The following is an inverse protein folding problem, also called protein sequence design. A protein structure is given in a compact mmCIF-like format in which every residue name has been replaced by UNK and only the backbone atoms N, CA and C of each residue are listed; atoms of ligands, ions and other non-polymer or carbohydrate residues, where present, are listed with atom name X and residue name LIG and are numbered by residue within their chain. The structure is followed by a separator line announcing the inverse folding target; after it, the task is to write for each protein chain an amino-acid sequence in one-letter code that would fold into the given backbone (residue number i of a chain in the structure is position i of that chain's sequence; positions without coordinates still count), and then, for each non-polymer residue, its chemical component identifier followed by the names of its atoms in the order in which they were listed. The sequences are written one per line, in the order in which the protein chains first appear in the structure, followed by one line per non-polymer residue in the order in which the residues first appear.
data_IF_409450866898
#
_entry.id   IF_409450866898
#
_cell.length_a   1.000
_cell.length_b   1.000
_cell.length_c   1.000
_cell.angle_alpha   90.00
_cell.angle_beta   90.00
_cell.angle_gamma   90.00
#
_symmetry.space_group_name_H-M   'P 1'
#
loop_
_entity.id
_entity.type
_entity.pdbx_description
1 polymer ?
#
# COMPACT_ATOMS: atom_id res chain seq x y z
N UNK A 1 -10.62 32.45 14.56
CA UNK A 1 -9.65 30.92 15.14
C UNK A 1 -9.92 30.11 13.66
N UNK A 2 -9.64 30.07 12.53
CA UNK A 2 -10.15 29.02 11.38
C UNK A 2 -9.16 28.07 11.28
N UNK A 3 -9.11 26.95 12.21
CA UNK A 3 -8.32 25.33 11.71
C UNK A 3 -8.40 25.32 10.34
N UNK A 4 -7.63 25.82 9.47
CA UNK A 4 -7.49 24.99 7.95
C UNK A 4 -7.15 23.47 7.66
N UNK A 5 -8.03 22.88 8.65
CA UNK A 5 -8.16 21.28 8.45
C UNK A 5 -7.50 21.10 7.32
N UNK A 6 -6.25 20.45 7.18
CA UNK A 6 -5.55 20.09 6.02
C UNK A 6 -6.43 19.55 5.04
N UNK A 7 -5.79 19.88 3.53
CA UNK A 7 -6.70 19.21 2.43
C UNK A 7 -5.86 18.53 2.03
N UNK A 8 -5.44 16.98 3.00
CA UNK A 8 -5.12 15.69 2.15
C UNK A 8 -5.20 15.43 0.66
N UNK A 9 -6.71 15.39 0.10
CA UNK A 9 -6.86 15.50 -1.16
C UNK A 9 -6.72 16.59 -2.12
N UNK A 10 -6.45 17.45 -1.58
CA UNK A 10 -5.33 18.53 -2.48
C UNK A 10 -3.69 18.27 -2.70
N UNK A 11 -3.08 17.58 -1.41
CA UNK A 11 -2.16 17.27 -1.39
C UNK A 11 -1.77 15.72 -2.39
N UNK A 12 -2.68 15.16 -1.95
CA UNK A 12 -2.57 13.75 -3.12
C UNK A 12 -2.63 14.30 -4.37
N UNK A 13 -3.29 15.03 -4.97
CA UNK A 13 -3.42 15.84 -6.70
C UNK A 13 -2.78 16.12 -6.77
N UNK A 14 -1.53 17.45 -6.01
CA UNK A 14 -1.22 17.90 -6.22
C UNK A 14 0.49 16.88 -6.45
N UNK A 15 0.61 15.66 -5.83
CA UNK A 15 1.81 14.75 -6.13
C UNK A 15 1.66 14.01 -7.07
N UNK A 16 0.50 13.76 -7.66
CA UNK A 16 0.26 12.83 -8.70
C UNK A 16 0.35 14.17 -10.03
N UNK A 17 -0.06 15.09 -9.69
CA UNK A 17 0.18 16.12 -10.82
C UNK A 17 1.94 16.18 -11.05
N UNK A 18 2.33 16.51 -9.73
CA UNK A 18 3.70 17.25 -10.01
C UNK A 18 4.56 15.60 -10.50
N UNK A 19 4.34 14.18 -10.07
CA UNK A 19 4.64 13.63 -10.75
C UNK A 19 4.30 13.22 -12.32
N UNK A 20 3.48 13.34 -13.06
CA UNK A 20 2.86 13.50 -14.31
C UNK A 20 3.75 14.92 -15.18
N UNK A 21 3.90 15.89 -14.52
CA UNK A 21 4.51 16.93 -15.40
C UNK A 21 6.17 16.18 -15.23
N UNK A 22 6.98 15.94 -14.42
CA UNK A 22 8.46 16.07 -13.57
C UNK A 22 8.71 14.90 -13.44
N UNK A 23 8.81 13.80 -14.39
CA UNK A 23 8.70 12.16 -13.80
C UNK A 23 10.21 11.86 -13.47
N UNK A 24 11.14 12.24 -14.36
CA UNK A 24 12.50 11.99 -14.00
C UNK A 24 12.87 13.10 -13.22
N UNK A 25 12.64 14.00 -12.38
CA UNK A 25 13.56 14.94 -11.67
C UNK A 25 13.58 14.32 -10.23
N UNK A 26 14.55 14.86 -9.71
CA UNK A 26 14.34 14.72 -8.48
C UNK A 26 13.33 15.25 -7.41
N UNK A 27 12.40 15.75 -7.70
CA UNK A 27 11.20 15.82 -6.57
C UNK A 27 10.25 14.70 -6.93
N UNK A 28 10.27 13.89 -8.23
CA UNK A 28 9.55 13.09 -8.45
C UNK A 28 9.81 11.44 -7.28
N UNK A 29 11.05 11.61 -7.66
CA UNK A 29 11.53 10.22 -6.12
C UNK A 29 11.09 10.57 -4.99
N UNK A 30 11.25 12.01 -4.75
CA UNK A 30 10.87 12.23 -3.41
C UNK A 30 9.42 12.26 -2.92
N UNK A 31 8.48 12.16 -4.03
CA UNK A 31 6.99 12.10 -3.82
C UNK A 31 6.74 10.80 -4.15
N UNK A 32 7.52 9.61 -4.98
CA UNK A 32 7.44 8.59 -5.15
C UNK A 32 7.70 8.00 -3.34
N UNK A 33 9.08 8.56 -3.14
CA UNK A 33 9.17 8.11 -1.54
C UNK A 33 8.56 8.17 -0.49
N UNK A 34 7.44 9.26 -0.74
CA UNK A 34 6.27 9.38 0.08
C UNK A 34 5.40 9.05 0.19
N UNK A 35 4.79 8.21 -1.13
CA UNK A 35 3.78 7.54 -1.57
C UNK A 35 4.15 6.07 -1.21
N UNK A 36 4.94 5.96 -1.15
CA UNK A 36 5.66 4.42 -1.11
C UNK A 36 5.90 3.85 0.83
N UNK A 37 5.50 4.89 1.48
CA UNK A 37 5.72 4.29 2.93
C UNK A 37 4.21 3.59 3.17
N UNK A 38 3.74 2.21 2.74
CA UNK A 38 3.29 1.39 3.74
C UNK A 38 3.93 0.11 4.51
N UNK A 39 3.11 -0.34 5.28
CA UNK A 39 3.43 -1.57 6.05
C UNK A 39 2.32 -2.34 5.59
N UNK A 40 2.69 -3.56 5.22
CA UNK A 40 1.74 -4.60 5.40
C UNK A 40 2.02 -5.69 6.75
N UNK A 41 1.12 -6.52 7.17
CA UNK A 41 1.32 -7.68 7.73
C UNK A 41 0.86 -8.67 7.61
N UNK A 42 0.74 -10.16 7.18
CA UNK A 42 0.08 -11.17 6.30
C UNK A 42 0.00 -12.06 7.50
N UNK A 43 -0.69 -13.10 7.86
CA UNK A 43 -0.42 -14.45 7.56
C UNK A 43 0.09 -15.22 6.59
N UNK A 44 0.05 -16.34 6.59
CA UNK A 44 0.57 -17.69 6.06
C UNK A 44 -0.42 -17.79 5.37
N UNK A 45 -2.11 -17.77 5.21
CA UNK A 45 -2.55 -17.91 4.74
C UNK A 45 -3.23 -16.83 4.18
N UNK A 46 -2.55 -15.57 4.34
CA UNK A 46 -2.72 -13.81 3.22
C UNK A 46 -1.86 -14.06 2.63
N UNK A 47 -0.97 -14.79 2.83
CA UNK A 47 0.21 -14.58 1.88
C UNK A 47 0.43 -15.38 0.50
N UNK A 48 -0.05 -16.25 0.36
CA UNK A 48 -0.69 -17.46 -0.09
C UNK A 48 0.17 -17.65 -1.79
N UNK A 49 -0.95 -16.33 -2.41
CA UNK A 49 -0.60 -16.21 -3.44
C UNK A 49 0.91 -15.80 -4.16
N UNK A 50 1.32 -15.51 -3.12
CA UNK A 50 2.62 -14.58 -3.37
C UNK A 50 3.66 -16.08 -3.08
N UNK A 51 3.51 -16.42 -1.75
CA UNK A 51 4.61 -17.88 -1.56
C UNK A 51 4.14 -19.09 -1.69
N UNK A 52 3.11 -19.67 -1.67
CA UNK A 52 2.75 -20.67 -1.54
C UNK A 52 2.43 -21.08 -3.18
N UNK A 53 1.58 -20.35 -3.81
CA UNK A 53 1.27 -20.36 -5.06
C UNK A 53 1.93 -19.41 -6.18
N UNK A 54 2.93 -18.90 -5.80
CA UNK A 54 3.47 -18.11 -7.17
C UNK A 54 2.66 -17.62 -8.29
N UNK A 55 1.37 -17.38 -7.86
CA UNK A 55 0.34 -16.86 -8.64
C UNK A 55 0.31 -15.10 -8.86
N UNK A 56 0.78 -14.72 -7.73
CA UNK A 56 1.56 -13.38 -7.63
C UNK A 56 3.16 -13.00 -6.83
N UNK A 57 3.95 -12.18 -7.75
CA UNK A 57 4.78 -11.40 -7.22
C UNK A 57 4.42 -10.87 -5.83
N UNK A 58 5.48 -10.54 -4.94
CA UNK A 58 5.45 -9.81 -3.57
C UNK A 58 5.32 -8.30 -4.30
N UNK A 59 5.65 -7.56 -4.95
CA UNK A 59 5.34 -6.51 -5.58
C UNK A 59 3.90 -6.46 -6.27
N UNK A 60 3.56 -7.83 -7.00
CA UNK A 60 2.38 -7.39 -7.26
C UNK A 60 0.60 -7.30 -6.35
N UNK A 61 1.55 -8.34 -5.03
CA UNK A 61 0.36 -8.58 -3.93
C UNK A 61 0.48 -7.13 -3.23
N UNK A 62 1.63 -6.61 -2.92
CA UNK A 62 1.54 -5.08 -2.44
C UNK A 62 0.89 -4.39 -3.03
N UNK A 63 0.58 -4.21 -4.81
CA UNK A 63 0.03 -3.19 -5.34
C UNK A 63 -1.72 -3.59 -5.14
N UNK A 64 -1.97 -4.76 -5.22
CA UNK A 64 -3.10 -5.25 -4.57
C UNK A 64 -3.79 -4.75 -3.54
N UNK A 65 -3.04 -4.55 -2.31
CA UNK A 65 -3.20 -4.45 -0.86
C UNK A 65 -2.69 -3.01 -1.04
N UNK A 66 -2.72 -2.23 -1.91
CA UNK A 66 -2.51 -0.52 -1.92
C UNK A 66 -3.70 -0.23 -2.98
N UNK A 67 -4.17 -0.62 -3.71
CA UNK A 67 -5.10 -0.96 -4.62
C UNK A 67 -6.99 -0.64 -4.38
N UNK A 68 -6.72 -2.35 -3.89
CA UNK A 68 -8.11 -2.88 -3.48
C UNK A 68 -8.04 -3.49 -1.60
N UNK A 69 -6.82 -3.44 -1.52
CA UNK A 69 -6.89 -3.63 0.46
C UNK A 69 -6.81 -5.06 0.77
N UNK A 70 -7.16 -5.22 2.03
CA UNK A 70 -6.74 -6.76 2.76
C UNK A 70 -8.08 -7.28 2.39
N UNK A 71 -9.33 -7.33 2.07
CA UNK A 71 -10.49 -7.57 2.22
C UNK A 71 -9.93 -8.81 0.38
N UNK A 72 -9.57 -7.77 -0.47
CA UNK A 72 -9.42 -7.82 -1.72
C UNK A 72 -8.25 -9.19 -2.28
N UNK A 73 -7.50 -9.02 -1.20
CA UNK A 73 -6.16 -10.10 -1.06
C UNK A 73 -7.20 -11.42 -0.49
N UNK A 74 -7.67 -11.75 0.57
CA UNK A 74 -8.35 -12.86 0.80
C UNK A 74 -9.82 -13.07 -0.01
N UNK A 75 -10.12 -12.55 -0.63
CA UNK A 75 -10.68 -12.68 -1.58
C UNK A 75 -10.57 -13.90 -2.90
N UNK A 76 -9.61 -13.12 -3.37
CA UNK A 76 -8.23 -13.47 -4.41
C UNK A 76 -7.81 -14.80 -3.65
N UNK A 77 -7.32 -15.29 -2.93
CA UNK A 77 -6.79 -16.47 -2.00
C UNK A 77 -7.50 -17.15 -1.97
N UNK A 78 -9.03 -16.70 -2.18
CA UNK A 78 -10.43 -18.15 -1.87
C UNK A 78 -10.56 -18.32 -3.03
N UNK A 79 -10.87 -17.50 -4.43
CA UNK A 79 -10.47 -18.49 -5.46
C UNK A 79 -9.88 -18.78 -6.24
N UNK A 80 -8.40 -18.23 -5.94
CA UNK A 80 -7.26 -19.74 -6.04
C UNK A 80 -7.71 -21.31 -5.84
N UNK A 81 -7.66 -20.88 -4.14
CA UNK A 81 -8.27 -21.90 -3.67
C UNK A 81 -9.06 -22.99 -4.18
N UNK A 82 -10.50 -21.83 -4.49
CA UNK A 82 -11.54 -22.82 -5.36
C UNK A 82 -11.43 -23.64 -6.41
N UNK A 83 -10.33 -22.70 -7.36
CA UNK A 83 -10.28 -23.05 -8.86
C UNK A 83 -9.02 -24.35 -8.73
N UNK A 84 -8.32 -24.58 -7.40
CA UNK A 84 -8.01 -25.67 -7.10
C UNK A 84 -8.31 -26.91 -6.23
N UNK A 85 -9.33 -27.19 -5.78
CA UNK A 85 -10.01 -27.35 -4.69
C UNK A 85 -9.38 -28.92 -3.70
N UNK A 86 -8.75 -29.72 -4.87
CA UNK A 86 -7.81 -30.67 -4.70
C UNK A 86 -6.25 -30.49 -4.24
N UNK A 87 -5.72 -29.14 -4.88
CA UNK A 87 -4.07 -29.33 -4.92
C UNK A 87 -3.23 -29.65 -6.21
N UNK A 88 -3.98 -30.38 -7.47
CA UNK A 88 -3.38 -30.47 -8.43
C UNK A 88 -2.23 -29.41 -8.95
N UNK A 89 -3.13 -28.46 -8.85
CA UNK A 89 -2.21 -26.75 -9.84
C UNK A 89 -1.17 -26.28 -8.71
N UNK A 90 -1.07 -26.09 -7.05
CA UNK A 90 -0.48 -26.18 -6.28
C UNK A 90 -0.71 -27.05 -5.31
N UNK A 91 0.06 -28.10 -5.07
CA UNK A 91 0.39 -28.97 -4.27
C UNK A 91 0.44 -28.22 -2.55
N UNK A 92 -0.60 -29.09 -1.46
CA UNK A 92 -0.45 -28.37 -0.57
C UNK A 92 -1.81 -29.30 0.90
N UNK A 93 -1.41 -29.43 1.46
CA UNK A 93 -1.89 -30.18 2.95
C UNK A 93 -3.53 -29.79 3.16
N UNK A 94 -3.55 -28.51 2.85
CA UNK A 94 -5.04 -28.00 3.27
C UNK A 94 -5.13 -27.69 2.20
N UNK A 95 -6.86 -27.29 2.22
CA UNK A 95 -7.31 -26.85 1.19
C UNK A 95 -7.43 -25.23 1.18
N UNK A 96 -7.43 -24.91 2.04
CA UNK A 96 -7.20 -23.38 3.04
C UNK A 96 -6.93 -23.44 4.05
N UNK A 97 -6.22 -22.28 4.52
CA UNK A 97 -5.68 -21.75 5.76
C UNK A 97 -5.84 -20.19 6.27
N UNK A 98 -6.06 -20.44 7.47
CA UNK A 98 -6.65 -18.85 8.03
C UNK A 98 -6.15 -17.48 7.72
N UNK A 99 -6.63 -16.89 7.00
CA UNK A 99 -5.98 -15.57 6.36
C UNK A 99 -6.37 -14.10 6.85
N UNK A 100 -5.50 -13.92 7.66
CA UNK A 100 -4.99 -12.31 8.28
C UNK A 100 -4.20 -11.32 7.49
N UNK A 101 -4.70 -10.25 7.09
CA UNK A 101 -4.05 -8.88 6.50
C UNK A 101 -4.34 -7.94 7.23
N UNK A 102 -3.20 -7.24 7.31
CA UNK A 102 -2.85 -5.65 7.80
C UNK A 102 -2.67 -4.85 6.43
N UNK A 103 -3.10 -3.71 6.51
CA UNK A 103 -1.89 -2.71 5.42
C UNK A 103 -2.46 -1.40 6.00
N UNK A 104 -1.18 -0.56 6.00
CA UNK A 104 -1.56 0.41 6.71
C UNK A 104 -0.41 1.61 6.16
N UNK A 105 -1.11 2.57 5.57
CA UNK A 105 -0.15 3.56 5.09
C UNK A 105 0.49 4.84 5.35
N UNK A 106 1.19 4.84 5.46
CA UNK A 106 1.87 6.16 6.92
C UNK A 106 2.34 6.86 5.87
N UNK A 107 1.23 8.58 5.88
CA UNK A 107 1.24 9.66 5.82
C UNK A 107 2.52 10.50 6.75
N UNK A 108 3.49 10.62 6.46
CA UNK A 108 4.04 11.29 7.29
C UNK A 108 3.41 13.12 7.19
N UNK A 109 2.91 13.46 8.14
CA UNK A 109 2.69 15.53 7.79
C UNK A 109 3.65 15.95 7.50
N UNK A 110 3.94 17.29 7.19
CA UNK A 110 4.68 18.15 6.89
C UNK A 110 5.03 18.42 8.39
N UNK A 111 6.27 18.64 8.91
CA UNK A 111 6.69 19.28 10.29
C UNK A 111 6.03 20.85 10.21
N UNK A 112 5.64 20.88 11.30
CA UNK A 112 4.62 21.80 11.57
C UNK A 112 5.77 23.41 11.69
N UNK A 113 5.96 23.80 10.97
CA UNK A 113 6.97 25.16 11.06
C UNK A 113 6.47 26.04 12.03
N UNK A 114 7.34 25.80 12.82
CA UNK A 114 6.97 26.80 14.39
C UNK A 114 7.98 28.19 13.71
N UNK A 115 8.01 29.24 12.95
CA UNK A 115 8.38 30.54 12.42
C UNK A 115 8.99 30.41 13.88
N UNK A 116 10.16 30.77 13.78
CA UNK A 116 10.90 31.52 15.39
C UNK A 116 10.94 33.15 14.84
N UNK A 117 9.84 33.98 15.37
CA UNK A 117 9.88 35.47 15.42
C UNK A 117 11.51 35.53 16.08
N UNK A 118 12.27 35.86 15.75
CA UNK A 118 13.01 37.33 15.57
C UNK A 118 14.03 37.72 14.93
N UNK A 119 13.84 38.85 14.14
CA UNK A 119 14.76 39.99 14.02
C UNK A 119 14.45 41.16 13.63
N UNK A 120 14.60 42.33 14.63
CA UNK A 120 14.24 43.73 14.74
C UNK A 120 15.52 44.21 13.63
N UNK A 121 14.46 45.21 12.74
CA UNK A 121 14.96 46.67 12.70
C UNK A 121 13.53 47.45 11.83
#
# INVERSE_FOLDING_TARGET
MTSTRGDYRGVIAAAEAGIAVAPNESVAAQLYAQQAKAWARLTDGASRLADSFGALTWAQLLDLLRREGPAALIARTREAELADPVGERWPRFKRSDDATAAYVRIYQPAPEFHGTESFEE
#
